data_IF_314629414818
#
_entry.id   IF_314629414818
#
_cell.length_a   1.000
_cell.length_b   1.000
_cell.length_c   1.000
_cell.angle_alpha   90.00
_cell.angle_beta   90.00
_cell.angle_gamma   90.00
#
_symmetry.space_group_name_H-M   'P 1'
#
loop_
_entity.id
_entity.type
_entity.pdbx_description
1 polymer ?
#
# COMPACT_ATOMS: atom_id res chain seq x y z
N UNK A 1 -1.89 13.87 41.06
CA UNK A 1 -2.23 12.95 39.81
C UNK A 1 -2.06 13.81 38.46
N UNK A 2 -0.60 14.08 37.91
CA UNK A 2 -0.74 14.79 36.91
C UNK A 2 -0.58 14.26 35.73
N UNK A 3 -1.48 13.95 34.40
CA UNK A 3 -0.96 13.12 33.34
C UNK A 3 0.16 14.18 32.48
N UNK A 4 1.02 13.79 32.51
CA UNK A 4 2.27 14.13 31.27
C UNK A 4 1.66 13.53 29.91
N UNK A 5 1.70 14.51 28.88
CA UNK A 5 1.62 14.33 27.65
C UNK A 5 2.97 14.48 26.96
N UNK A 6 3.14 13.45 26.42
CA UNK A 6 4.53 13.73 25.57
C UNK A 6 4.22 14.20 24.02
N UNK A 7 4.07 15.27 23.83
CA UNK A 7 4.50 15.74 22.60
C UNK A 7 5.51 15.20 21.93
N UNK A 8 5.67 14.34 20.97
CA UNK A 8 7.40 14.08 19.71
C UNK A 8 7.31 15.22 18.91
N UNK A 9 7.73 15.94 19.10
CA UNK A 9 7.71 17.21 17.99
C UNK A 9 8.62 16.21 17.33
N UNK A 10 8.43 16.23 15.78
CA UNK A 10 9.22 15.61 14.87
C UNK A 10 9.70 17.13 14.05
N UNK A 11 11.06 17.22 14.51
CA UNK A 11 11.94 18.34 13.38
C UNK A 11 12.32 17.31 12.21
N UNK A 12 11.71 18.00 11.24
CA UNK A 12 12.52 17.73 9.55
C UNK A 12 13.33 18.59 9.14
N UNK A 13 14.02 17.82 9.20
CA UNK A 13 15.37 18.79 8.57
C UNK A 13 15.27 18.54 6.94
N UNK A 14 14.71 19.83 6.90
CA UNK A 14 15.20 20.19 5.16
C UNK A 14 16.15 20.57 4.81
N UNK A 15 17.20 19.42 3.95
CA UNK A 15 18.51 19.60 3.48
C UNK A 15 18.00 20.02 2.02
N UNK A 16 18.15 21.48 2.02
CA UNK A 16 18.45 21.59 0.87
C UNK A 16 19.79 22.44 0.09
N UNK A 17 19.57 20.65 -0.94
CA UNK A 17 21.44 20.76 -1.79
C UNK A 17 21.04 21.17 -2.92
N UNK A 18 21.30 22.56 -3.30
CA UNK A 18 20.96 23.03 -4.58
C UNK A 18 22.46 22.24 -5.63
N UNK A 19 21.52 21.58 -6.60
CA UNK A 19 22.25 20.99 -7.56
C UNK A 19 21.31 20.60 -8.99
N UNK A 20 21.06 21.22 -9.55
CA UNK A 20 20.83 20.61 -11.19
C UNK A 20 19.50 20.80 -11.36
N UNK A 21 18.91 21.65 -11.80
CA UNK A 21 17.29 21.26 -12.73
C UNK A 21 17.11 20.00 -13.57
N UNK A 22 17.33 18.39 -12.59
CA UNK A 22 16.44 17.90 -13.50
C UNK A 22 15.15 18.13 -13.04
N UNK A 23 14.30 18.44 -14.15
CA UNK A 23 12.41 18.37 -14.17
C UNK A 23 12.34 16.87 -13.22
N UNK A 24 11.60 16.52 -12.24
CA UNK A 24 11.59 15.67 -11.17
C UNK A 24 9.80 15.54 -11.52
N UNK A 25 9.31 14.61 -12.51
CA UNK A 25 7.98 14.25 -12.29
C UNK A 25 7.76 13.55 -11.08
N UNK A 26 7.40 15.12 -9.93
CA UNK A 26 6.38 14.14 -9.04
C UNK A 26 5.06 13.53 -8.74
N UNK A 27 6.10 12.35 -8.66
CA UNK A 27 4.57 11.59 -8.44
C UNK A 27 4.02 10.77 -6.81
N UNK A 28 2.94 11.60 -6.67
CA UNK A 28 2.55 11.39 -4.99
C UNK A 28 1.26 9.98 -5.29
N UNK A 29 1.06 9.55 -4.88
CA UNK A 29 -0.08 8.60 -4.77
C UNK A 29 -1.00 8.90 -3.09
N UNK A 30 -1.82 8.88 -3.25
CA UNK A 30 -2.97 9.03 -2.00
C UNK A 30 -3.93 7.91 -2.07
N UNK A 31 -4.09 6.62 -0.64
CA UNK A 31 -4.63 5.89 -0.85
C UNK A 31 -6.07 6.41 0.18
N UNK A 32 -7.12 5.93 -0.18
CA UNK A 32 -8.78 6.58 0.43
C UNK A 32 -9.78 5.21 0.70
N UNK A 33 -9.82 5.07 1.79
CA UNK A 33 -11.51 3.85 1.83
C UNK A 33 -12.20 4.88 0.92
N UNK A 34 -12.53 3.54 0.00
CA UNK A 34 -14.05 3.79 -0.63
C UNK A 34 -15.10 3.07 -0.42
N UNK A 35 -15.75 2.81 0.76
CA UNK A 35 -16.79 1.93 0.98
C UNK A 35 -16.38 0.57 2.44
N UNK A 36 -17.16 0.19 2.75
CA UNK A 36 -16.95 -0.87 3.86
C UNK A 36 -16.21 -1.84 3.34
N UNK A 37 -15.50 -2.29 4.35
CA UNK A 37 -14.61 -3.49 4.77
C UNK A 37 -15.47 -4.82 4.90
N UNK A 38 -15.16 -5.44 4.29
CA UNK A 38 -15.67 -6.81 4.01
C UNK A 38 -14.61 -7.92 4.77
N UNK A 39 -15.13 -8.31 5.71
CA UNK A 39 -14.53 -9.06 7.00
C UNK A 39 -14.74 -10.81 7.11
N UNK A 40 -13.94 -11.42 6.40
CA UNK A 40 -14.28 -13.16 6.34
C UNK A 40 -13.36 -13.75 6.91
N UNK A 41 -14.14 -14.46 8.37
CA UNK A 41 -12.99 -15.49 9.20
C UNK A 41 -13.20 -16.69 8.63
N UNK A 42 -12.34 -17.54 8.75
CA UNK A 42 -11.61 -19.24 8.60
C UNK A 42 -11.29 -19.83 9.73
N UNK A 43 -11.84 -20.82 10.32
CA UNK A 43 -11.09 -21.53 11.05
C UNK A 43 -10.33 -23.06 10.36
N UNK A 44 -9.35 -23.31 11.05
CA UNK A 44 -8.33 -24.84 10.64
C UNK A 44 -8.17 -25.08 12.24
N UNK A 45 -8.52 -26.17 11.98
CA UNK A 45 -8.34 -27.32 13.84
C UNK A 45 -7.59 -28.46 13.36
N UNK A 46 -6.90 -28.85 14.00
CA UNK A 46 -6.18 -29.95 13.89
C UNK A 46 -4.85 -30.05 14.95
N UNK A 47 -4.82 -31.75 15.17
CA UNK A 47 -3.39 -32.22 16.11
C UNK A 47 -2.25 -31.97 15.85
N UNK A 48 -1.12 -31.54 16.41
CA UNK A 48 0.07 -31.78 15.86
C UNK A 48 0.42 -33.65 16.15
N UNK A 49 0.59 -33.82 14.71
CA UNK A 49 1.09 -34.98 14.46
C UNK A 49 2.88 -35.00 14.70
N UNK A 50 3.37 -34.44 14.40
CA UNK A 50 5.20 -34.22 14.03
C UNK A 50 5.62 -32.92 14.08
N UNK A 51 6.53 -32.20 14.90
CA UNK A 51 7.03 -31.09 15.04
C UNK A 51 8.73 -31.55 14.41
N UNK A 52 9.43 -30.79 12.84
CA UNK A 52 10.80 -31.25 12.52
C UNK A 52 11.37 -29.93 12.46
N UNK A 53 11.65 -29.20 12.88
CA UNK A 53 12.45 -27.51 13.04
C UNK A 53 11.76 -26.43 13.02
N UNK A 54 11.14 -26.02 11.80
CA UNK A 54 10.76 -25.07 11.43
C UNK A 54 9.22 -25.70 11.20
N UNK A 55 8.76 -26.69 10.50
CA UNK A 55 7.65 -27.54 9.86
C UNK A 55 7.41 -28.59 10.77
N UNK A 56 5.89 -28.11 11.20
CA UNK A 56 4.87 -28.99 11.82
C UNK A 56 4.27 -29.93 10.81
N UNK A 57 3.63 -31.13 11.02
CA UNK A 57 2.58 -31.88 10.56
C UNK A 57 1.47 -32.04 11.49
N UNK A 58 0.60 -31.80 11.08
CA UNK A 58 -1.23 -31.63 11.73
C UNK A 58 -2.28 -32.51 11.08
N UNK A 59 -2.41 -33.06 11.87
CA UNK A 59 -4.08 -34.14 11.68
C UNK A 59 -4.91 -33.17 11.19
N UNK A 60 -5.35 -32.80 10.30
CA UNK A 60 -6.91 -31.77 10.84
C UNK A 60 -7.93 -32.21 10.40
N UNK A 61 -8.90 -31.52 11.63
CA UNK A 61 -10.47 -31.83 11.47
C UNK A 61 -11.53 -31.31 10.76
N UNK A 62 -12.71 -32.03 10.53
CA UNK A 62 -12.76 -33.25 10.78
C UNK A 62 -12.33 -34.42 10.05
N UNK A 63 -11.49 -34.18 8.49
CA UNK A 63 -11.21 -35.44 7.86
C UNK A 63 -10.08 -36.10 8.39
N UNK A 64 -9.66 -35.55 9.17
CA UNK A 64 -8.18 -36.79 9.75
C UNK A 64 -7.07 -36.27 8.92
N UNK A 65 -7.25 -35.94 7.52
CA UNK A 65 -5.99 -35.66 6.81
C UNK A 65 -4.51 -34.95 7.31
N UNK A 66 -3.50 -35.39 6.87
CA UNK A 66 -2.28 -35.10 7.58
C UNK A 66 -1.66 -34.16 6.26
N UNK A 67 -1.30 -32.54 7.21
CA UNK A 67 -0.96 -31.64 6.63
C UNK A 67 0.50 -31.04 6.64
N UNK A 68 1.28 -30.91 6.07
CA UNK A 68 2.63 -29.91 6.38
C UNK A 68 2.79 -28.96 6.27
N UNK A 69 3.05 -27.98 7.22
CA UNK A 69 3.16 -26.50 7.17
C UNK A 69 4.19 -26.13 7.76
N UNK A 70 5.06 -24.78 6.91
CA UNK A 70 6.27 -24.19 7.07
C UNK A 70 6.04 -23.14 8.09
N UNK A 71 6.92 -23.15 9.01
CA UNK A 71 6.30 -22.00 10.09
C UNK A 71 7.44 -21.25 10.15
N UNK A 72 7.18 -19.53 9.49
CA UNK A 72 8.53 -18.86 9.63
C UNK A 72 8.70 -18.59 10.86
N UNK A 73 10.35 -18.17 11.29
CA UNK A 73 10.83 -18.06 11.96
C UNK A 73 10.23 -16.95 12.66
N UNK A 74 10.25 -17.18 14.14
CA UNK A 74 9.60 -16.28 15.22
C UNK A 74 7.93 -16.30 14.86
N UNK A 75 7.32 -16.79 14.83
CA UNK A 75 5.83 -17.40 14.67
C UNK A 75 5.11 -17.44 15.84
N UNK A 76 4.44 -17.07 16.70
CA UNK A 76 4.08 -17.41 17.87
C UNK A 76 2.33 -18.05 18.25
N UNK A 77 2.43 -18.61 19.00
CA UNK A 77 1.39 -19.44 19.51
C UNK A 77 0.83 -19.55 20.58
N UNK A 78 -0.63 -19.72 20.55
CA UNK A 78 -1.17 -19.28 22.20
C UNK A 78 -1.65 -20.97 22.95
N UNK A 79 -1.10 -21.24 23.47
CA UNK A 79 -0.94 -22.53 23.76
C UNK A 79 -0.96 -22.44 25.64
N UNK A 80 -3.11 -22.72 26.19
CA UNK A 80 -3.16 -22.49 26.93
C UNK A 80 -2.93 -21.14 27.63
N UNK A 81 -3.53 -20.01 27.07
CA UNK A 81 -3.31 -18.39 26.97
C UNK A 81 -1.78 -18.05 27.21
N UNK A 82 -0.52 -19.23 26.79
CA UNK A 82 0.86 -18.97 27.39
C UNK A 82 1.67 -18.49 25.80
N UNK A 83 2.66 -17.71 25.24
CA UNK A 83 3.38 -17.76 24.07
C UNK A 83 4.18 -18.67 24.15
N UNK A 84 3.86 -19.52 22.82
CA UNK A 84 5.17 -20.12 23.08
C UNK A 84 5.49 -20.15 21.21
N UNK A 85 6.53 -21.39 21.11
CA UNK A 85 7.24 -21.26 20.17
C UNK A 85 6.73 -22.25 19.32
N UNK A 86 7.74 -22.79 18.36
CA UNK A 86 7.47 -23.64 17.61
C UNK A 86 8.48 -25.10 18.01
N UNK A 87 8.62 -24.84 18.88
CA UNK A 87 9.85 -25.69 19.37
C UNK A 87 9.33 -26.42 20.58
N UNK A 88 8.53 -24.99 21.35
CA UNK A 88 7.51 -25.59 22.65
C UNK A 88 6.60 -26.37 21.86
N UNK A 89 6.08 -26.62 20.91
CA UNK A 89 4.75 -27.57 20.19
C UNK A 89 5.43 -28.74 20.75
N UNK A 90 4.48 -29.74 20.94
CA UNK A 90 4.67 -31.66 21.05
C UNK A 90 3.63 -32.04 20.38
N UNK A 91 4.15 -33.03 19.56
CA UNK A 91 2.42 -33.97 18.97
C UNK A 91 1.73 -34.41 20.36
N UNK A 92 0.49 -34.46 19.77
CA UNK A 92 -1.03 -34.33 20.61
C UNK A 92 -1.37 -32.83 20.84
N UNK A 93 -0.66 -31.94 20.44
CA UNK A 93 -1.09 -30.27 20.74
C UNK A 93 -2.05 -29.97 19.88
N UNK A 94 -3.67 -29.67 19.89
CA UNK A 94 -4.42 -29.45 19.98
C UNK A 94 -4.43 -27.98 19.31
N UNK A 95 -4.01 -27.43 18.03
CA UNK A 95 -3.96 -26.00 17.13
C UNK A 95 -5.62 -25.88 16.88
N UNK A 96 -5.64 -24.56 16.71
CA UNK A 96 -6.64 -24.02 15.95
C UNK A 96 -6.24 -22.37 15.63
N UNK A 97 -6.02 -22.74 13.95
CA UNK A 97 -5.63 -21.47 13.33
C UNK A 97 -6.61 -20.79 12.75
N UNK A 98 -6.95 -19.24 12.97
CA UNK A 98 -8.10 -18.32 12.96
C UNK A 98 -7.31 -17.21 12.04
N UNK A 99 -8.18 -17.59 10.00
CA UNK A 99 -7.26 -16.90 9.44
C UNK A 99 -8.99 -15.61 8.99
N UNK A 100 -8.54 -14.20 9.56
CA UNK A 100 -9.16 -13.21 9.16
C UNK A 100 -8.74 -12.18 7.66
N UNK A 101 -8.96 -12.88 7.00
CA UNK A 101 -9.55 -11.95 5.76
C UNK A 101 -10.20 -10.72 5.83
N UNK A 102 -9.62 -9.03 5.80
CA UNK A 102 -10.23 -8.37 5.45
C UNK A 102 -9.87 -7.43 4.05
N UNK A 103 -10.89 -7.35 3.13
CA UNK A 103 -10.67 -6.70 1.96
C UNK A 103 -11.22 -5.51 2.11
N UNK A 104 -10.93 -4.23 1.76
CA UNK A 104 -11.25 -2.75 1.55
C UNK A 104 -11.07 -2.63 0.48
N UNK A 105 -11.79 -1.96 -0.40
CA UNK A 105 -12.11 -1.41 -1.38
C UNK A 105 -11.70 0.37 -1.33
N UNK A 106 -10.66 0.45 -2.15
CA UNK A 106 -10.13 2.27 -1.69
C UNK A 106 -10.13 2.73 -2.90
N UNK A 107 -10.05 4.02 -3.18
CA UNK A 107 -9.91 4.53 -4.15
C UNK A 107 -8.35 5.16 -4.17
N UNK A 108 -7.62 4.90 -5.31
CA UNK A 108 -5.98 5.25 -5.28
C UNK A 108 -5.73 6.48 -6.55
N UNK A 109 -5.56 7.24 -5.56
CA UNK A 109 -5.38 8.89 -6.45
C UNK A 109 -4.10 9.01 -6.86
N UNK A 110 -4.07 9.11 -7.91
CA UNK A 110 -2.33 9.40 -7.88
C UNK A 110 -2.39 10.70 -9.24
N UNK A 111 -1.54 11.50 -8.08
CA UNK A 111 -1.03 12.71 -8.65
C UNK A 111 0.31 12.52 -9.60
N UNK A 112 0.20 13.36 -10.49
CA UNK A 112 0.92 13.56 -11.72
C UNK A 112 1.54 14.81 -12.35
N UNK A 113 2.48 15.35 -11.74
CA UNK A 113 3.19 17.00 -12.17
C UNK A 113 3.71 16.55 -13.29
N UNK A 114 3.11 17.36 -14.73
CA UNK A 114 4.58 17.21 -15.58
C UNK A 114 4.35 18.97 -16.15
N UNK A 115 6.02 19.17 -16.12
CA UNK A 115 6.92 20.56 -16.02
C UNK A 115 7.21 20.12 -18.11
N UNK A 116 6.77 21.58 -18.51
CA UNK A 116 7.34 21.47 -19.87
C UNK A 116 7.35 22.94 -20.08
N UNK A 117 8.02 23.00 -21.47
CA UNK A 117 7.95 24.23 -22.25
C UNK A 117 6.86 24.37 -23.18
N UNK A 118 5.65 24.99 -23.71
CA UNK A 118 5.05 25.03 -24.80
C UNK A 118 5.82 25.41 -26.16
N UNK A 119 5.76 24.33 -26.68
CA UNK A 119 5.84 24.12 -28.16
C UNK A 119 4.93 24.74 -29.68
N UNK A 120 3.52 24.36 -28.98
CA UNK A 120 2.47 24.71 -29.58
C UNK A 120 1.62 24.06 -29.11
N UNK A 121 0.36 25.37 -28.78
CA UNK A 121 -0.86 24.97 -28.47
C UNK A 121 -2.01 25.61 -29.31
N UNK A 122 -2.93 25.09 -29.83
CA UNK A 122 -4.37 25.64 -30.81
C UNK A 122 -5.28 24.43 -30.39
N UNK A 123 -6.75 24.82 -29.90
CA UNK A 123 -7.47 24.32 -30.00
C UNK A 123 -7.75 23.50 -28.37
N UNK A 124 -7.71 22.38 -28.75
CA UNK A 124 -7.52 21.40 -27.31
C UNK A 124 -6.22 20.25 -27.19
N UNK A 125 -5.40 20.90 -28.35
CA UNK A 125 -3.91 20.36 -28.51
C UNK A 125 -3.12 21.11 -27.98
N UNK A 126 -2.28 20.88 -27.07
CA UNK A 126 -1.04 21.09 -26.60
C UNK A 126 0.57 20.28 -26.59
N UNK A 127 1.64 20.86 -27.42
CA UNK A 127 2.51 20.46 -27.74
C UNK A 127 3.73 20.78 -26.55
N UNK A 128 4.32 20.03 -25.46
CA UNK A 128 5.34 20.44 -24.81
C UNK A 128 6.45 19.81 -24.76
N UNK A 129 7.80 20.59 -24.96
CA UNK A 129 8.86 20.09 -24.98
C UNK A 129 9.66 20.20 -23.10
N UNK A 130 9.34 18.35 -23.01
CA UNK A 130 9.47 18.32 -21.56
C UNK A 130 11.52 18.84 -21.25
N UNK A 131 11.52 18.53 -20.02
CA UNK A 131 12.72 18.76 -19.99
C UNK A 131 14.32 17.93 -20.20
N UNK A 132 13.44 17.09 -20.80
CA UNK A 132 14.39 15.66 -21.41
C UNK A 132 14.91 16.34 -22.48
N UNK A 133 14.36 17.44 -23.40
CA UNK A 133 14.16 17.95 -24.46
C UNK A 133 13.36 16.90 -25.51
N UNK A 134 12.50 16.28 -25.68
CA UNK A 134 11.59 15.38 -26.11
C UNK A 134 10.42 16.21 -25.84
N UNK A 135 9.98 16.37 -27.19
CA UNK A 135 8.38 16.76 -27.50
C UNK A 135 7.38 15.78 -26.89
N UNK A 136 6.48 16.56 -26.72
CA UNK A 136 5.11 15.24 -26.46
C UNK A 136 3.82 16.16 -26.10
N UNK A 137 3.07 15.48 -26.90
CA UNK A 137 1.42 16.19 -27.37
C UNK A 137 0.70 15.45 -26.38
N UNK A 138 -0.03 16.50 -26.24
CA UNK A 138 -1.41 16.01 -24.96
C UNK A 138 -2.86 16.66 -25.58
N UNK A 139 -4.05 16.04 -25.90
CA UNK A 139 -5.11 16.17 -25.91
C UNK A 139 -5.69 16.46 -25.16
N UNK A 140 -6.29 18.05 -24.75
CA UNK A 140 -7.05 18.00 -23.23
C UNK A 140 -8.12 18.67 -23.41
N UNK A 141 -8.89 18.25 -21.64
CA UNK A 141 -10.08 18.77 -22.03
C UNK A 141 -10.34 20.51 -21.57
N UNK A 142 -11.49 21.06 -22.44
CA UNK A 142 -11.55 22.65 -22.81
C UNK A 142 -11.60 23.04 -20.96
N UNK A 143 -11.74 22.44 -20.44
CA UNK A 143 -11.70 22.63 -18.81
C UNK A 143 -10.64 22.66 -18.13
N UNK A 144 -9.47 22.15 -19.10
CA UNK A 144 -8.59 22.00 -18.47
C UNK A 144 -7.34 22.76 -18.09
N UNK A 145 -6.44 23.14 -16.72
CA UNK A 145 -6.04 24.41 -16.53
C UNK A 145 -4.27 23.86 -16.66
N UNK A 146 -3.69 24.49 -17.14
CA UNK A 146 -2.21 24.47 -17.15
C UNK A 146 -1.85 25.79 -15.81
N UNK A 147 -1.22 25.39 -15.40
CA UNK A 147 -0.20 26.38 -14.00
C UNK A 147 0.68 27.28 -15.12
N UNK A 148 0.44 28.82 -15.00
CA UNK A 148 1.70 29.57 -15.87
C UNK A 148 1.90 30.11 -14.71
N UNK A 149 3.24 30.45 -14.10
CA UNK A 149 3.71 31.01 -13.00
C UNK A 149 3.31 31.62 -11.66
N UNK A 150 2.67 30.41 -11.45
CA UNK A 150 1.84 30.28 -10.38
C UNK A 150 -0.19 30.54 -10.69
N UNK A 151 -0.26 31.06 -11.97
CA UNK A 151 -1.57 31.13 -12.34
C UNK A 151 -1.96 30.50 -13.05
N UNK A 152 -3.23 29.71 -13.39
CA UNK A 152 -4.76 29.11 -14.02
C UNK A 152 -4.62 29.64 -15.73
N UNK A 153 -3.88 28.82 -16.17
CA UNK A 153 -4.54 28.89 -17.92
C UNK A 153 -4.69 27.91 -18.68
N UNK A 154 -5.67 28.45 -19.91
CA UNK A 154 -5.99 27.57 -20.57
C UNK A 154 -5.59 27.62 -21.50
N UNK A 155 -5.78 25.89 -22.96
CA UNK A 155 -4.84 26.06 -23.77
C UNK A 155 -4.75 27.21 -25.20
N UNK A 156 -6.02 28.19 -24.45
CA UNK A 156 -5.78 28.97 -25.31
C UNK A 156 -5.00 30.26 -25.09
N UNK A 157 -4.48 30.61 -23.93
CA UNK A 157 -3.53 31.69 -23.45
C UNK A 157 -2.46 31.12 -23.41
N UNK A 158 -1.99 29.97 -23.70
CA UNK A 158 -0.31 29.39 -24.05
C UNK A 158 0.15 29.98 -25.52
N UNK A 159 1.37 30.51 -24.92
CA UNK A 159 1.95 31.26 -26.29
C UNK A 159 3.26 30.14 -26.22
N UNK A 160 4.17 30.24 -27.19
CA UNK A 160 5.23 29.41 -27.80
C UNK A 160 6.18 29.84 -26.74
N UNK A 161 6.97 28.74 -26.22
CA UNK A 161 8.08 29.20 -25.18
C UNK A 161 7.63 29.53 -23.49
N UNK A 162 6.20 29.93 -23.06
CA UNK A 162 5.65 29.82 -22.17
C UNK A 162 6.17 28.55 -21.02
N UNK A 163 6.80 28.46 -19.75
CA UNK A 163 6.82 27.48 -19.13
C UNK A 163 5.43 27.39 -18.24
N UNK A 164 5.40 25.73 -18.23
CA UNK A 164 3.93 25.34 -17.70
C UNK A 164 4.00 24.09 -16.83
N UNK A 165 3.01 23.94 -15.84
CA UNK A 165 3.64 22.97 -14.93
C UNK A 165 1.53 22.37 -15.59
N UNK A 166 1.38 21.07 -15.69
CA UNK A 166 0.06 20.48 -15.81
C UNK A 166 -0.03 19.45 -14.35
N UNK A 167 -0.74 19.66 -13.72
CA UNK A 167 -1.04 17.91 -12.94
C UNK A 167 -2.18 17.06 -13.36
N UNK A 168 -2.14 16.39 -13.30
CA UNK A 168 -2.82 15.16 -14.26
C UNK A 168 -3.18 14.39 -12.72
N UNK A 169 -4.24 14.13 -12.49
CA UNK A 169 -5.22 13.20 -11.54
C UNK A 169 -5.77 12.25 -12.11
N UNK A 170 -5.40 10.90 -11.50
CA UNK A 170 -5.70 9.76 -11.80
C UNK A 170 -6.41 9.14 -10.47
N UNK A 171 -7.77 8.74 -10.39
CA UNK A 171 -8.25 7.61 -9.05
C UNK A 171 -8.22 6.24 -10.08
N UNK A 172 -8.28 5.53 -9.33
CA UNK A 172 -8.51 4.05 -9.53
C UNK A 172 -9.07 3.21 -8.39
N UNK A 173 -10.36 2.29 -8.67
CA UNK A 173 -11.02 1.87 -7.60
C UNK A 173 -9.80 0.50 -7.21
N UNK A 174 -9.72 0.07 -6.35
CA UNK A 174 -9.01 -1.11 -5.87
C UNK A 174 -9.30 -1.92 -4.95
N UNK A 175 -8.98 -2.84 -4.54
CA UNK A 175 -9.34 -3.59 -3.27
C UNK A 175 -8.18 -3.79 -2.75
N UNK A 176 -7.66 -3.23 -1.42
CA UNK A 176 -6.59 -3.73 -0.71
C UNK A 176 -6.74 -5.22 0.55
N UNK A 177 -6.45 -6.14 0.26
CA UNK A 177 -6.59 -7.50 0.99
C UNK A 177 -5.30 -7.27 2.27
N UNK A 178 -5.76 -7.75 3.05
CA UNK A 178 -5.38 -8.14 4.49
C UNK A 178 -5.37 -9.18 5.34
N UNK A 179 -4.78 -10.47 5.45
CA UNK A 179 -5.41 -11.24 6.43
C UNK A 179 -4.08 -11.58 7.40
N UNK A 180 -4.96 -11.81 8.47
CA UNK A 180 -4.57 -12.21 10.11
C UNK A 180 -4.29 -13.24 9.94
N UNK A 181 -3.52 -14.08 10.53
CA UNK A 181 -3.33 -15.31 11.01
C UNK A 181 -3.13 -15.46 12.57
N UNK A 182 -4.48 -15.73 13.46
CA UNK A 182 -3.56 -16.33 14.67
C UNK A 182 -3.78 -17.76 14.89
N UNK A 183 -2.77 -18.53 15.76
CA UNK A 183 -2.91 -19.35 16.23
C UNK A 183 -3.17 -19.66 17.60
N UNK A 184 -4.03 -20.42 18.44
CA UNK A 184 -3.93 -20.51 19.30
C UNK A 184 -4.56 -22.10 20.16
N UNK A 185 -4.47 -22.58 21.23
CA UNK A 185 -4.43 -24.09 20.91
C UNK A 185 -4.50 -24.48 22.57
N UNK A 186 -4.48 -25.87 22.37
CA UNK A 186 -4.48 -26.75 23.91
C UNK A 186 -3.13 -27.59 23.81
N UNK A 187 -2.38 -27.75 25.28
CA UNK A 187 -1.59 -28.47 25.02
C UNK A 187 -1.84 -30.31 24.99
N UNK A 188 -0.92 -31.47 24.90
CA UNK A 188 -1.84 -32.43 24.75
C UNK A 188 -2.27 -33.05 26.50
N UNK A 189 -2.66 -33.77 27.02
CA UNK A 189 -3.71 -34.17 27.85
C UNK A 189 -2.73 -35.19 28.56
#
# INVERSE_FOLDING_TARGET
MTKRQFIITGVAVLLVSAVGLRAQTTTGNVTQAAGEAKVTTEQLTGEVALVDGNRIVVKLAPKGLYRYFDIPPGRQFIIDGQTKMISDLRPGTVLTATATTTMQPVLVRTTSVINGTVWYASGNYVILTLPSGENRDYNVPPAFRFNVEGKPASVTDLRKGMKVSAEKIVEEPRTEISTKVAITGKAPK
#
